data_IF_273035216786
#
_entry.id   IF_273035216786
#
_cell.length_a   1.000
_cell.length_b   1.000
_cell.length_c   1.000
_cell.angle_alpha   90.00
_cell.angle_beta   90.00
_cell.angle_gamma   90.00
#
_symmetry.space_group_name_H-M   'P 1'
#
loop_
_entity.id
_entity.type
_entity.pdbx_description
1 polymer ?
#
# COMPACT_ATOMS: atom_id res chain seq x y z
N UNK A 1 -17.40 -5.32 -22.87
CA UNK A 1 -16.34 -6.13 -22.30
C UNK A 1 -15.42 -4.85 -21.27
N UNK A 2 -15.85 -5.24 -19.62
CA UNK A 2 -14.81 -4.42 -19.16
C UNK A 2 -13.18 -5.22 -19.07
N UNK A 3 -11.93 -4.69 -19.79
CA UNK A 3 -10.97 -5.49 -20.01
C UNK A 3 -10.56 -5.58 -18.55
N UNK A 4 -10.45 -6.12 -17.54
CA UNK A 4 -9.43 -6.11 -16.43
C UNK A 4 -8.18 -6.46 -17.38
N UNK A 5 -7.35 -5.27 -16.87
CA UNK A 5 -5.73 -5.60 -17.29
C UNK A 5 -5.62 -7.06 -16.39
N UNK A 6 -5.05 -7.81 -17.46
CA UNK A 6 -4.87 -9.15 -16.17
C UNK A 6 -3.58 -8.94 -15.82
N UNK A 7 -2.83 -8.35 -15.55
CA UNK A 7 -1.77 -7.63 -15.04
C UNK A 7 -2.16 -6.79 -14.03
N UNK A 8 -3.26 -6.25 -13.59
CA UNK A 8 -3.64 -5.27 -12.16
C UNK A 8 -3.23 -5.84 -11.42
N UNK A 9 -3.67 -6.97 -10.59
CA UNK A 9 -2.94 -7.64 -9.75
C UNK A 9 -1.61 -7.90 -9.41
N UNK A 10 -0.77 -8.50 -10.14
CA UNK A 10 0.72 -7.93 -9.99
C UNK A 10 0.90 -7.05 -10.12
N UNK A 11 0.64 -5.88 -10.85
CA UNK A 11 1.29 -4.58 -11.05
C UNK A 11 0.80 -3.60 -9.25
N UNK A 12 -0.46 -3.98 -8.92
CA UNK A 12 -0.72 -3.58 -7.39
C UNK A 12 -0.26 -4.06 -6.93
N UNK A 13 0.37 -5.31 -6.56
CA UNK A 13 1.13 -5.73 -5.61
C UNK A 13 2.06 -5.16 -5.32
N UNK A 14 3.18 -4.93 -6.79
CA UNK A 14 4.51 -4.35 -7.17
C UNK A 14 4.57 -2.71 -6.47
N UNK A 15 2.93 -2.09 -6.88
CA UNK A 15 3.20 -0.81 -6.29
C UNK A 15 2.98 -0.71 -4.88
N UNK A 16 2.21 -1.66 -4.10
CA UNK A 16 2.27 -1.70 -3.10
C UNK A 16 3.32 -1.65 -1.92
N UNK A 17 3.97 -2.66 -2.41
CA UNK A 17 5.61 -3.34 -2.16
C UNK A 17 6.46 -2.24 -1.98
N UNK A 18 6.48 -1.14 -3.09
CA UNK A 18 7.08 0.02 -3.27
C UNK A 18 6.46 1.51 -2.07
N UNK A 19 5.40 1.22 -1.68
CA UNK A 19 4.21 2.10 -1.09
C UNK A 19 4.99 2.38 0.20
N UNK A 20 5.65 3.39 0.46
CA UNK A 20 6.10 3.69 1.42
C UNK A 20 4.98 5.44 2.15
N UNK A 21 4.74 5.76 3.52
CA UNK A 21 4.74 7.45 3.83
C UNK A 21 5.74 7.99 3.74
N UNK A 22 6.17 8.86 2.89
CA UNK A 22 7.14 10.37 2.57
C UNK A 22 6.75 10.70 3.67
N UNK A 23 8.25 11.52 4.50
CA UNK A 23 8.19 12.64 5.42
C UNK A 23 6.88 13.59 6.11
N UNK A 24 6.87 14.11 4.08
CA UNK A 24 5.80 15.53 4.34
C UNK A 24 4.89 15.08 3.57
N UNK A 25 4.81 13.66 3.18
CA UNK A 25 3.20 13.58 2.98
C UNK A 25 1.85 13.28 3.25
N UNK A 26 0.54 13.70 2.88
CA UNK A 26 -0.46 13.70 3.82
C UNK A 26 -0.80 12.01 4.18
N UNK A 27 -0.65 11.90 5.40
CA UNK A 27 -1.36 10.36 5.66
C UNK A 27 -3.14 9.83 5.29
N UNK A 28 -3.69 10.48 4.70
CA UNK A 28 -5.25 10.52 4.46
C UNK A 28 -4.77 10.03 3.13
N UNK A 29 -3.84 10.68 2.16
CA UNK A 29 -3.12 10.27 1.01
C UNK A 29 -2.86 8.91 0.57
N UNK A 30 -2.12 9.03 1.66
CA UNK A 30 -1.10 7.87 1.50
C UNK A 30 -2.10 6.33 2.09
N UNK A 31 -2.98 6.56 2.96
CA UNK A 31 -4.22 5.46 3.32
C UNK A 31 -5.10 5.29 2.47
N UNK A 32 -5.15 6.41 1.81
CA UNK A 32 -6.21 6.01 0.03
C UNK A 32 -5.46 5.72 -0.64
N UNK A 33 -4.37 5.70 -1.24
CA UNK A 33 -3.59 4.95 -1.85
C UNK A 33 -3.18 3.29 -1.58
N UNK A 34 -3.09 3.22 -0.28
CA UNK A 34 -2.85 1.86 0.19
C UNK A 34 -4.10 1.22 -0.07
N UNK A 35 -5.11 1.90 0.50
CA UNK A 35 -6.16 0.91 0.39
C UNK A 35 -7.07 0.44 -1.12
N UNK A 36 -6.56 1.00 -1.81
CA UNK A 36 -6.91 0.99 -3.77
C UNK A 36 -5.88 0.21 -3.93
N UNK A 37 -4.59 -0.10 -3.79
CA UNK A 37 -4.19 -1.12 -4.18
C UNK A 37 -4.07 -2.37 -3.74
N UNK A 38 -4.35 -2.14 -2.12
CA UNK A 38 -4.39 -3.32 -1.47
C UNK A 38 -6.01 -4.51 -1.46
N UNK A 39 -7.09 -3.95 -2.19
CA UNK A 39 -8.35 -4.15 -2.83
C UNK A 39 -7.74 -4.85 -4.63
N UNK A 40 -6.68 -3.67 -4.95
CA UNK A 40 -6.17 -4.30 -6.71
C UNK A 40 -5.76 -5.34 -6.21
N UNK A 41 -4.55 -5.75 -5.28
CA UNK A 41 -3.53 -6.89 -4.98
C UNK A 41 -4.61 -8.10 -4.68
N UNK A 42 -5.96 -7.58 -4.18
CA UNK A 42 -6.84 -9.16 -3.63
C UNK A 42 -5.92 -9.33 -2.16
N UNK A 43 -5.61 -8.20 -1.76
CA UNK A 43 -5.21 -8.64 -0.25
C UNK A 43 -6.14 -9.09 0.88
N UNK A 44 -6.02 -9.91 1.72
CA UNK A 44 -7.19 -10.38 2.64
C UNK A 44 -7.33 -9.22 3.51
N UNK A 45 -8.40 -8.84 3.76
CA UNK A 45 -8.96 -7.53 4.56
C UNK A 45 -8.21 -7.67 6.29
N UNK A 46 -8.05 -8.88 6.90
CA UNK A 46 -7.90 -9.41 7.85
C UNK A 46 -6.55 -8.79 8.29
N UNK A 47 -5.25 -9.07 6.49
CA UNK A 47 -3.91 -8.34 6.68
C UNK A 47 -3.74 -6.98 6.58
N UNK A 48 -5.21 -6.03 6.44
CA UNK A 48 -4.54 -4.74 6.15
C UNK A 48 -4.03 -4.30 7.39
N UNK A 49 -4.61 -4.15 8.62
CA UNK A 49 -3.93 -3.63 9.61
C UNK A 49 -2.23 -3.99 9.30
N UNK A 50 -1.89 -5.55 9.38
CA UNK A 50 -0.69 -5.94 9.25
C UNK A 50 0.15 -5.32 8.00
N UNK A 51 -0.27 -5.33 7.12
CA UNK A 51 0.66 -4.89 5.91
C UNK A 51 0.77 -3.37 6.10
N UNK A 52 -0.31 -2.51 6.61
CA UNK A 52 -0.43 -0.91 6.56
C UNK A 52 0.77 -0.70 7.70
N UNK A 53 0.59 -0.99 8.76
CA UNK A 53 1.75 -1.18 9.66
C UNK A 53 3.06 -1.61 9.28
N UNK A 54 3.25 -2.30 8.46
CA UNK A 54 4.48 -2.40 7.66
C UNK A 54 5.24 -1.39 6.60
N UNK A 55 3.90 -0.73 5.90
CA UNK A 55 4.43 0.49 5.02
C UNK A 55 4.59 1.67 5.97
N UNK A 56 4.24 1.87 7.40
CA UNK A 56 4.52 3.08 8.06
C UNK A 56 5.84 2.58 9.11
N UNK A 57 5.76 1.35 9.82
CA UNK A 57 7.47 0.79 10.48
C UNK A 57 8.30 1.74 9.64
N UNK A 58 8.65 1.70 8.30
CA UNK A 58 9.81 1.61 7.77
C UNK A 58 9.98 3.76 8.26
N UNK A 59 9.07 4.50 8.09
CA UNK A 59 9.04 5.84 8.72
C UNK A 59 9.50 5.70 10.17
N UNK A 60 9.02 5.28 10.71
CA UNK A 60 9.17 4.94 11.93
C UNK A 60 10.75 4.48 12.64
N UNK A 61 11.31 3.69 11.50
CA UNK A 61 12.76 3.13 10.94
C UNK A 61 13.36 4.55 11.21
N UNK A 62 13.14 5.32 9.83
CA UNK A 62 14.19 6.57 9.36
C UNK A 62 13.97 7.75 10.83
N UNK A 63 13.17 7.56 11.75
CA UNK A 63 12.89 8.52 13.14
C UNK A 63 13.66 8.49 14.00
N UNK A 64 14.65 6.86 14.34
CA UNK A 64 15.05 6.64 15.28
C UNK A 64 16.19 6.47 15.06
N UNK A 65 17.21 6.66 14.01
CA UNK A 65 18.21 6.43 13.49
C UNK A 65 19.19 7.98 13.21
#
# INVERSE_FOLDING_TARGET
>A
EIYEDPNKKEKAQDDLQKLYLQRDSDFHEFQTKFLRLAREAKIPHDQYKFELNRHLYSRLRELVI
#
